data_IF_302052479935
#
_entry.id   IF_302052479935
#
_cell.length_a   1.000
_cell.length_b   1.000
_cell.length_c   1.000
_cell.angle_alpha   90.00
_cell.angle_beta   90.00
_cell.angle_gamma   90.00
#
_symmetry.space_group_name_H-M   'P 1'
#
loop_
_entity.id
_entity.type
_entity.pdbx_description
1 polymer ?
#
# COMPACT_ATOMS: atom_id res chain seq x y z
N UNK A 1 -2.98 -24.31 -15.65
CA UNK A 1 -3.60 -23.12 -15.77
C UNK A 1 -3.24 -22.25 -14.51
N UNK A 2 -3.06 -21.29 -14.32
CA UNK A 2 -2.80 -20.14 -12.75
C UNK A 2 -4.04 -19.88 -12.09
N UNK A 3 -4.11 -20.02 -11.15
CA UNK A 3 -5.22 -19.29 -10.52
C UNK A 3 -4.84 -17.99 -10.39
N UNK A 4 -6.36 -17.57 -9.64
CA UNK A 4 -6.33 -15.98 -9.54
C UNK A 4 -5.01 -15.60 -9.20
N UNK A 5 -3.93 -14.96 -9.05
CA UNK A 5 -3.01 -14.68 -8.60
C UNK A 5 -3.36 -13.54 -7.72
N UNK A 6 -2.68 -13.44 -6.44
CA UNK A 6 -2.37 -12.42 -5.70
C UNK A 6 -0.95 -11.61 -6.37
N UNK A 7 -0.92 -10.19 -6.07
CA UNK A 7 0.05 -9.26 -6.42
C UNK A 7 -0.01 -8.38 -5.29
N UNK A 8 1.47 -8.41 -4.67
CA UNK A 8 1.46 -8.05 -3.35
C UNK A 8 2.75 -6.80 -3.81
N UNK A 9 2.08 -5.58 -4.20
CA UNK A 9 3.20 -4.31 -4.16
C UNK A 9 3.27 -3.32 -3.17
N UNK A 10 4.71 -3.00 -2.86
CA UNK A 10 5.36 -2.36 -1.88
C UNK A 10 5.78 -0.63 -3.22
N UNK A 11 4.88 0.13 -2.41
CA UNK A 11 4.42 1.78 -3.37
C UNK A 11 5.03 2.66 -1.86
N UNK A 12 6.26 3.62 -2.26
CA UNK A 12 6.55 4.35 -1.65
C UNK A 12 6.30 5.90 -2.68
N UNK A 13 6.24 6.83 -1.80
CA UNK A 13 6.28 8.10 -1.72
C UNK A 13 5.24 8.39 -2.64
N UNK A 14 5.38 9.09 -4.40
CA UNK A 14 4.14 8.87 -5.22
C UNK A 14 4.01 7.42 -6.06
N UNK A 15 4.45 6.64 -6.02
CA UNK A 15 4.46 5.60 -6.16
C UNK A 15 2.87 5.07 -5.91
N UNK A 16 2.47 5.41 -5.02
CA UNK A 16 0.86 5.09 -5.13
C UNK A 16 0.10 5.44 -6.09
N UNK A 17 0.32 6.94 -6.18
CA UNK A 17 -0.21 7.97 -7.18
C UNK A 17 0.02 7.41 -8.51
N UNK A 18 0.96 6.60 -9.06
CA UNK A 18 0.95 6.30 -9.65
C UNK A 18 0.44 5.16 -10.16
N UNK A 19 0.40 4.23 -9.64
CA UNK A 19 -0.14 2.96 -9.59
C UNK A 19 -1.82 3.55 -9.61
N UNK A 20 -2.64 4.72 -8.40
CA UNK A 20 -4.09 5.04 -9.10
C UNK A 20 -3.95 6.04 -10.19
N UNK A 21 -3.06 6.08 -11.38
CA UNK A 21 -3.38 6.53 -12.24
C UNK A 21 -3.41 5.83 -13.52
N UNK A 22 -2.42 4.61 -13.26
CA UNK A 22 -2.14 3.08 -14.48
C UNK A 22 -3.62 2.49 -14.03
N UNK A 23 -4.63 2.39 -13.08
CA UNK A 23 -5.66 1.74 -12.74
C UNK A 23 -6.72 2.16 -12.90
N UNK A 24 -6.79 3.67 -13.40
CA UNK A 24 -7.65 4.28 -13.69
C UNK A 24 -7.68 4.45 -15.11
N UNK A 25 -6.47 4.23 -15.70
CA UNK A 25 -5.97 4.33 -17.06
C UNK A 25 -7.26 2.95 -17.99
N UNK A 26 -7.02 2.12 -17.14
CA UNK A 26 -7.20 0.36 -17.61
C UNK A 26 -8.71 0.35 -17.33
N UNK A 27 -9.66 0.79 -16.66
CA UNK A 27 -10.82 1.60 -16.72
C UNK A 27 -11.50 -0.28 -16.27
N UNK A 28 -12.78 -0.23 -16.72
CA UNK A 28 -13.20 -1.42 -16.24
C UNK A 28 -13.55 -2.77 -17.30
N UNK A 29 -12.50 -2.28 -18.46
CA UNK A 29 -12.43 -3.79 -19.26
C UNK A 29 -11.35 -4.65 -19.14
N UNK A 30 -11.08 -4.46 -18.13
CA UNK A 30 -9.79 -5.11 -17.76
C UNK A 30 -10.17 -6.01 -16.41
N UNK A 31 -9.87 -7.21 -16.57
CA UNK A 31 -10.24 -8.30 -15.13
C UNK A 31 -8.59 -8.27 -14.58
N UNK A 32 -8.32 -7.46 -13.25
CA UNK A 32 -7.09 -7.39 -12.71
C UNK A 32 -7.11 -8.22 -11.52
N UNK A 33 -6.13 -8.80 -11.20
CA UNK A 33 -5.59 -10.02 -10.12
C UNK A 33 -5.85 -8.84 -9.12
N UNK A 34 -6.21 -9.94 -7.50
CA UNK A 34 -6.14 -9.00 -6.73
C UNK A 34 -4.75 -8.63 -6.32
N UNK A 35 -5.18 -7.09 -5.96
CA UNK A 35 -3.54 -6.45 -5.13
C UNK A 35 -3.65 -6.62 -3.83
N UNK A 36 -2.66 -6.42 -3.50
CA UNK A 36 -2.36 -6.17 -2.24
C UNK A 36 -1.46 -5.21 -1.66
N UNK A 37 -1.85 -3.86 -1.69
CA UNK A 37 -0.60 -2.89 -1.66
C UNK A 37 0.02 -2.02 -0.87
N UNK A 38 0.61 -2.47 -0.57
CA UNK A 38 1.86 -1.67 0.97
C UNK A 38 2.10 -0.14 0.65
N UNK A 39 2.00 0.28 1.36
CA UNK A 39 2.26 2.18 0.51
C UNK A 39 3.07 2.52 1.79
N UNK A 40 4.19 2.50 1.79
CA UNK A 40 5.20 3.24 2.79
C UNK A 40 5.41 4.91 2.44
N UNK A 41 5.19 6.08 3.41
CA UNK A 41 5.15 7.42 2.98
C UNK A 41 4.32 7.99 1.76
N UNK A 42 3.25 7.57 2.06
CA UNK A 42 2.65 7.82 0.48
C UNK A 42 2.32 9.46 0.31
N UNK A 43 2.76 9.83 -1.06
CA UNK A 43 2.47 11.08 -1.58
C UNK A 43 1.68 11.19 -2.60
N UNK A 44 0.01 11.06 -2.70
CA UNK A 44 -0.93 11.60 -3.69
C UNK A 44 -2.07 12.15 -2.71
N UNK A 45 -2.40 12.74 -3.95
CA UNK A 45 -3.68 13.44 -3.97
C UNK A 45 -4.81 12.83 -4.68
N UNK A 46 -4.76 11.24 -5.35
CA UNK A 46 -5.71 10.62 -5.55
C UNK A 46 -5.39 9.48 -4.87
N UNK A 47 -6.86 9.25 -4.47
CA UNK A 47 -7.09 8.25 -3.10
C UNK A 47 -7.25 6.67 -4.00
N UNK A 48 -6.59 5.63 -3.62
CA UNK A 48 -6.40 4.21 -4.05
C UNK A 48 -7.59 3.57 -3.02
N UNK A 49 -8.52 3.58 -3.73
CA UNK A 49 -9.98 3.38 -3.39
C UNK A 49 -10.97 2.26 -4.02
N UNK A 50 -10.14 1.05 -4.46
CA UNK A 50 -10.62 0.04 -5.30
C UNK A 50 -10.69 -1.37 -4.37
N UNK A 51 -12.33 -2.12 -5.26
CA UNK A 51 -12.89 -3.14 -3.93
C UNK A 51 -11.70 -4.17 -4.25
N UNK A 52 -11.25 -4.32 -5.09
CA UNK A 52 -10.18 -5.28 -5.16
C UNK A 52 -8.97 -5.46 -4.43
N UNK A 53 -8.90 -3.87 -3.88
CA UNK A 53 -6.82 -3.84 -3.66
C UNK A 53 -7.14 -4.02 -2.09
N UNK A 54 -6.54 -4.69 -1.50
CA UNK A 54 -6.10 -4.01 0.03
C UNK A 54 -5.19 -3.04 0.47
N UNK A 55 -5.39 -2.22 1.24
CA UNK A 55 -4.16 -1.24 1.25
C UNK A 55 -3.55 -1.00 2.40
N UNK A 56 -2.35 -1.19 2.86
CA UNK A 56 -1.58 -0.99 4.24
C UNK A 56 -1.14 0.44 3.90
N UNK A 57 -1.86 1.24 4.76
CA UNK A 57 -0.95 2.87 4.66
C UNK A 57 0.36 2.94 5.78
N UNK A 58 1.05 3.16 5.96
CA UNK A 58 2.46 3.59 7.23
C UNK A 58 3.04 5.13 6.70
N UNK A 59 2.62 5.87 7.67
CA UNK A 59 3.19 6.76 7.64
C UNK A 59 4.26 6.81 8.76
N UNK A 60 5.06 7.88 8.53
CA UNK A 60 6.39 8.17 9.45
C UNK A 60 6.10 9.56 10.13
N UNK A 61 6.02 9.80 11.52
CA UNK A 61 5.87 10.76 12.52
C UNK A 61 6.46 11.35 11.92
N UNK A 62 7.91 11.66 11.37
CA UNK A 62 9.19 12.52 11.02
C UNK A 62 9.16 12.73 9.41
N UNK A 63 7.74 12.23 8.90
CA UNK A 63 7.46 12.26 7.38
C UNK A 63 6.70 13.39 7.23
N UNK A 64 6.70 14.46 7.06
CA UNK A 64 6.07 15.94 6.96
C UNK A 64 5.16 15.27 5.01
N UNK A 65 6.43 15.26 4.25
CA UNK A 65 5.34 14.94 3.39
C UNK A 65 4.41 13.91 3.11
N UNK A 66 4.55 12.90 3.42
CA UNK A 66 3.58 12.06 3.26
C UNK A 66 2.58 12.54 4.10
N UNK A 67 2.20 12.87 5.40
CA UNK A 67 1.31 13.69 6.57
C UNK A 67 0.69 15.05 5.75
N UNK A 68 1.30 15.28 4.89
CA UNK A 68 0.55 16.64 4.19
C UNK A 68 0.28 16.70 3.38
N UNK A 69 0.41 16.13 2.47
CA UNK A 69 0.92 16.15 0.49
C UNK A 69 -0.13 14.76 0.13
N UNK A 70 -0.16 13.58 1.39
CA UNK A 70 -1.27 12.21 1.03
C UNK A 70 -2.75 12.85 1.50
N UNK A 71 -3.19 11.81 1.05
CA UNK A 71 -4.99 12.08 1.03
C UNK A 71 -5.49 10.42 1.91
N UNK A 72 -4.67 9.52 1.69
CA UNK A 72 -4.95 8.40 2.92
C UNK A 72 -4.91 8.56 4.32
N UNK A 73 -5.43 7.84 5.06
CA UNK A 73 -5.12 7.71 6.50
C UNK A 73 -4.33 6.68 6.55
N UNK A 74 -3.38 6.82 7.61
CA UNK A 74 -2.64 5.81 8.23
C UNK A 74 -2.86 4.77 8.61
N UNK A 75 -2.70 3.94 8.43
CA UNK A 75 -2.98 2.54 9.54
C UNK A 75 -2.28 2.55 10.70
N UNK A 76 -1.00 2.80 10.37
CA UNK A 76 0.13 2.64 11.59
C UNK A 76 0.69 4.35 11.52
N UNK A 77 1.62 4.94 12.48
CA UNK A 77 2.13 5.75 12.56
C UNK A 77 3.89 5.24 13.14
N UNK A 78 4.91 5.29 12.55
CA UNK A 78 5.76 4.65 12.80
C UNK A 78 7.35 5.53 12.78
N UNK A 79 8.15 5.54 13.64
CA UNK A 79 9.38 6.49 13.92
C UNK A 79 10.22 6.18 12.71
N UNK A 80 9.77 6.91 11.36
CA UNK A 80 10.06 7.52 10.59
C UNK A 80 10.29 8.71 9.90
N UNK A 81 11.09 8.51 9.07
CA UNK A 81 11.30 9.88 7.61
C UNK A 81 10.71 9.97 6.70
N UNK A 82 10.93 10.39 6.16
CA UNK A 82 10.40 9.90 4.61
C UNK A 82 11.25 8.81 3.73
N UNK A 83 12.79 8.81 3.98
CA UNK A 83 13.56 7.90 2.88
C UNK A 83 13.91 6.61 3.74
N UNK A 84 13.17 6.47 5.12
CA UNK A 84 13.95 4.79 6.30
C UNK A 84 12.88 4.00 5.97
N UNK A 85 11.92 4.24 5.56
CA UNK A 85 11.06 3.27 6.06
C UNK A 85 11.36 1.51 5.80
N UNK A 86 12.02 1.47 4.88
CA UNK A 86 12.96 -0.04 4.49
C UNK A 86 13.40 -0.88 5.51
N UNK A 87 14.13 0.31 6.16
CA UNK A 87 15.46 0.19 7.10
C UNK A 87 14.61 0.09 9.13
N UNK A 88 13.72 0.29 8.75
CA UNK A 88 13.30 0.43 10.62
C UNK A 88 12.38 -1.33 10.42
N UNK A 89 12.74 -1.78 11.75
CA UNK A 89 12.67 -3.10 12.08
C UNK A 89 11.19 -3.10 12.13
N UNK A 90 10.60 -1.76 12.91
CA UNK A 90 8.67 -1.57 13.19
C UNK A 90 7.86 -2.28 11.68
N UNK A 91 8.64 -1.04 10.86
CA UNK A 91 8.11 -1.18 9.31
C UNK A 91 7.81 -2.79 8.76
N UNK A 92 9.13 -3.14 9.29
CA UNK A 92 9.09 -4.84 8.66
C UNK A 92 7.78 -5.61 9.00
N UNK A 93 7.98 -5.48 10.77
CA UNK A 93 7.36 -6.44 11.37
C UNK A 93 5.67 -6.19 10.88
N UNK A 94 4.88 -4.76 10.78
CA UNK A 94 4.40 -4.50 10.33
C UNK A 94 3.53 -5.48 9.30
N UNK A 95 4.70 -5.43 7.88
CA UNK A 95 4.00 -5.60 7.25
C UNK A 95 4.03 -7.45 6.97
N UNK A 96 5.13 -7.81 8.07
CA UNK A 96 5.31 -9.38 7.48
C UNK A 96 3.74 -10.06 8.63
N UNK A 97 3.30 -9.11 9.52
CA UNK A 97 2.25 -9.45 10.18
C UNK A 97 0.96 -9.26 9.21
N UNK A 98 1.06 -8.18 8.39
CA UNK A 98 -0.37 -8.11 7.95
C UNK A 98 -0.56 -9.03 6.76
N UNK A 99 0.57 -9.62 5.99
CA UNK A 99 0.56 -10.83 4.74
C UNK A 99 0.26 -12.02 5.74
N UNK A 100 0.83 -12.31 6.93
CA UNK A 100 0.03 -13.48 7.61
C UNK A 100 -1.24 -13.13 7.49
N UNK A 101 -1.63 -12.57 8.19
CA UNK A 101 -3.10 -12.08 8.68
C UNK A 101 -3.90 -12.65 7.58
N UNK A 102 -3.57 -11.95 6.81
CA UNK A 102 -4.47 -12.41 5.16
C UNK A 102 -4.31 -13.41 4.71
N UNK A 103 -3.15 -14.11 4.69
CA UNK A 103 -2.88 -16.21 4.26
C UNK A 103 -3.67 -16.30 5.61
N UNK A 104 -3.73 -16.26 6.61
CA UNK A 104 -4.37 -17.18 7.46
C UNK A 104 -6.44 -16.95 6.48
N UNK A 105 -6.52 -15.34 6.76
CA UNK A 105 -8.21 -15.64 6.59
C UNK A 105 -8.40 -16.17 5.11
N UNK A 106 -7.75 -16.50 4.30
CA UNK A 106 -7.90 -16.85 3.29
C UNK A 106 -7.75 -18.54 3.37
N UNK A 107 -7.06 -18.86 4.30
CA UNK A 107 -7.17 -20.49 4.05
C UNK A 107 -8.22 -20.95 4.86
N UNK A 108 -9.22 -20.14 5.61
CA UNK A 108 -10.55 -20.80 5.72
C UNK A 108 -11.37 -21.21 4.65
#
# INVERSE_FOLDING_TARGET
MLEAQEVVLVCKSSGVNMLTQWLRSLGNQVTLPRFRVIALGPVSQLLLSQKEIELLVIKGKKDPYSRILDRHSADFLVDSDHYSYEYKEDVKGIIHDWIEQSNKDRCD
#
